data_IF_534351314027
#
_entry.id   IF_534351314027
#
_cell.length_a   1.000
_cell.length_b   1.000
_cell.length_c   1.000
_cell.angle_alpha   90.00
_cell.angle_beta   90.00
_cell.angle_gamma   90.00
#
_symmetry.space_group_name_H-M   'P 1'
#
loop_
_entity.id
_entity.type
_entity.pdbx_description
1 polymer ?
#
# COMPACT_ATOMS: atom_id res chain seq x y z
N UNK A 1 12.07 -9.37 -0.94
CA UNK A 1 10.85 -9.18 -2.37
C UNK A 1 9.84 -8.70 -1.49
N UNK A 2 9.34 -7.83 -1.93
CA UNK A 2 8.28 -7.01 -1.70
C UNK A 2 6.81 -7.47 -2.46
N UNK A 3 5.51 -7.53 -2.48
CA UNK A 3 4.57 -8.58 -3.05
C UNK A 3 3.80 -6.85 -3.38
N UNK A 4 3.18 -6.30 -4.36
CA UNK A 4 2.47 -5.45 -4.07
C UNK A 4 1.04 -6.21 -5.21
N UNK A 5 0.26 -6.27 -4.07
CA UNK A 5 -1.10 -6.51 -3.94
C UNK A 5 -2.00 -5.98 -5.44
N UNK A 6 -1.67 -5.09 -5.69
CA UNK A 6 -2.25 -4.13 -6.72
C UNK A 6 -2.16 -4.66 -7.99
N UNK A 7 -0.59 -4.96 -8.14
CA UNK A 7 0.02 -5.05 -9.70
C UNK A 7 -0.27 -7.14 -9.74
N UNK A 8 -1.12 -8.02 -8.62
CA UNK A 8 -1.22 -9.03 -9.23
C UNK A 8 -2.81 -9.78 -9.07
N UNK A 9 -2.94 -10.39 -9.99
CA UNK A 9 -4.45 -10.76 -10.26
C UNK A 9 -4.76 -11.72 -9.04
N UNK A 10 -6.31 -11.41 -8.75
CA UNK A 10 -6.94 -12.01 -7.41
C UNK A 10 -6.95 -14.04 -7.30
N UNK A 11 -6.84 -14.54 -8.40
CA UNK A 11 -6.24 -15.77 -8.50
C UNK A 11 -4.65 -16.26 -7.69
N UNK A 12 -3.97 -15.54 -8.21
CA UNK A 12 -2.52 -15.63 -7.58
C UNK A 12 -2.38 -14.85 -6.28
N UNK A 13 -3.41 -13.99 -5.93
CA UNK A 13 -3.25 -13.62 -4.57
C UNK A 13 -3.95 -14.58 -3.51
N UNK A 14 -5.36 -15.38 -4.27
CA UNK A 14 -5.55 -16.35 -3.10
C UNK A 14 -4.86 -17.48 -2.81
N UNK A 15 -3.49 -17.81 -4.02
CA UNK A 15 -2.57 -18.80 -3.70
C UNK A 15 -1.27 -18.34 -2.99
N UNK A 16 -1.03 -16.80 -2.66
CA UNK A 16 -0.29 -15.77 -2.22
C UNK A 16 -0.50 -16.41 -0.98
N UNK A 17 -1.90 -15.88 -0.45
CA UNK A 17 -2.58 -15.76 1.32
C UNK A 17 -2.21 -17.13 1.22
N UNK A 18 -2.65 -18.26 0.84
CA UNK A 18 -2.19 -19.58 1.02
C UNK A 18 -0.97 -19.92 1.67
N UNK A 19 -0.23 -19.26 1.45
CA UNK A 19 1.77 -19.36 1.68
C UNK A 19 2.41 -17.82 2.42
N UNK A 20 1.82 -17.07 2.38
CA UNK A 20 2.33 -15.93 3.09
C UNK A 20 1.13 -15.13 4.00
N UNK A 21 1.22 -15.30 5.32
CA UNK A 21 -0.28 -15.24 6.30
C UNK A 21 -0.20 -13.83 6.73
N UNK A 22 0.81 -12.63 6.15
CA UNK A 22 0.86 -11.38 6.96
C UNK A 22 0.83 -10.80 5.64
N UNK A 23 0.16 -9.80 5.53
CA UNK A 23 -0.07 -8.44 4.61
C UNK A 23 0.02 -6.95 5.51
N UNK A 24 0.58 -5.90 5.01
CA UNK A 24 0.80 -4.79 5.50
C UNK A 24 0.00 -4.06 4.66
N UNK A 25 -1.01 -3.07 5.25
CA UNK A 25 -2.31 -2.09 4.17
C UNK A 25 -1.26 -0.75 4.99
N UNK A 26 -0.71 -0.13 3.90
CA UNK A 26 0.03 1.39 4.28
C UNK A 26 -1.61 2.23 4.39
N UNK A 27 -1.13 3.08 5.45
CA UNK A 27 -2.39 4.38 5.51
C UNK A 27 -1.95 5.31 5.63
N UNK A 28 -2.49 6.18 5.05
CA UNK A 28 -2.45 7.71 5.02
C UNK A 28 -3.22 8.64 5.37
N UNK A 29 -3.02 9.70 4.92
CA UNK A 29 -3.88 10.90 4.91
C UNK A 29 -4.27 11.45 3.31
N UNK A 30 -5.01 12.45 3.52
CA UNK A 30 -5.16 14.18 2.39
C UNK A 30 -5.07 15.00 3.29
N UNK A 31 -4.58 15.73 3.70
CA UNK A 31 -3.74 16.64 4.88
C UNK A 31 -3.06 17.88 3.88
N UNK A 32 -2.89 19.16 4.99
CA UNK A 32 -2.17 19.84 4.73
C UNK A 32 -0.93 19.80 5.01
N UNK A 33 -0.15 19.86 4.10
CA UNK A 33 1.87 20.00 4.86
C UNK A 33 2.05 21.03 4.77
N UNK A 34 1.83 22.67 4.87
CA UNK A 34 1.83 23.47 4.70
C UNK A 34 2.16 24.37 2.97
N UNK A 35 3.22 25.14 2.55
CA UNK A 35 3.45 25.14 1.05
C UNK A 35 4.31 24.74 0.29
N UNK A 36 4.78 23.52 0.85
CA UNK A 36 6.23 23.28 0.39
C UNK A 36 6.16 21.74 -0.12
N UNK A 37 4.97 21.05 0.11
CA UNK A 37 4.43 19.47 0.43
C UNK A 37 2.93 19.30 -0.68
N UNK A 38 3.15 18.40 -1.00
CA UNK A 38 1.78 18.02 -1.76
C UNK A 38 1.01 17.28 -0.88
N UNK A 39 -0.56 17.68 -0.14
CA UNK A 39 -1.50 16.94 0.48
C UNK A 39 -1.73 15.65 0.67
N UNK A 40 -1.07 15.00 -0.25
CA UNK A 40 -0.86 13.33 -0.30
C UNK A 40 0.23 12.62 0.25
N UNK A 41 1.28 13.53 1.38
CA UNK A 41 2.28 13.02 1.87
C UNK A 41 2.14 11.88 2.45
N UNK A 42 1.08 11.91 3.85
CA UNK A 42 1.02 10.68 3.99
C UNK A 42 1.06 9.39 3.21
N UNK A 43 0.09 9.63 2.45
CA UNK A 43 -0.22 8.76 1.55
C UNK A 43 1.36 7.74 0.58
N UNK A 44 1.67 8.73 0.45
CA UNK A 44 3.31 8.36 -0.87
C UNK A 44 4.29 7.62 0.42
N UNK A 45 4.26 7.92 1.67
CA UNK A 45 5.03 7.56 2.13
C UNK A 45 4.50 5.90 3.28
N UNK A 46 3.88 6.18 3.24
CA UNK A 46 2.96 4.83 4.07
C UNK A 46 3.19 3.65 3.48
#
# INVERSE_FOLDING_TARGET
>A
MVILWAEKPSPELGELCGRKRVAIFPVGSTEQHGPHTPTGTDHIIA
#
